data_IF_317016249589
#
_entry.id   IF_317016249589
#
_cell.length_a   1.000
_cell.length_b   1.000
_cell.length_c   1.000
_cell.angle_alpha   90.00
_cell.angle_beta   90.00
_cell.angle_gamma   90.00
#
_symmetry.space_group_name_H-M   'P 1'
#
loop_
_entity.id
_entity.type
_entity.pdbx_description
1 polymer ?
#
# COMPACT_ATOMS: atom_id res chain seq x y z
N UNK A 1 -3.93 22.83 -28.72
CA UNK A 1 -4.33 22.76 -28.58
C UNK A 1 -3.87 22.97 -27.52
N UNK A 2 -4.03 22.56 -27.44
CA UNK A 2 -3.79 22.65 -26.71
C UNK A 2 -3.96 22.93 -26.23
N UNK A 3 -3.67 23.06 -26.55
CA UNK A 3 -3.24 23.54 -25.63
C UNK A 3 -4.47 23.94 -24.73
N UNK A 4 -3.94 23.59 -24.75
CA UNK A 4 -5.00 24.36 -23.82
C UNK A 4 -4.82 23.45 -22.27
N UNK A 5 -3.93 22.76 -22.24
CA UNK A 5 -3.59 22.68 -20.82
C UNK A 5 -2.51 23.65 -19.83
N UNK A 6 -2.97 23.60 -18.97
CA UNK A 6 -1.97 24.92 -18.25
C UNK A 6 -0.85 24.32 -18.07
N UNK A 7 0.20 25.00 -17.61
CA UNK A 7 1.62 24.62 -17.00
C UNK A 7 1.62 24.35 -15.97
N UNK A 8 0.99 24.16 -15.17
CA UNK A 8 0.59 23.57 -13.97
C UNK A 8 0.23 21.99 -13.98
N UNK A 9 -0.85 21.94 -14.83
CA UNK A 9 -1.04 20.45 -15.52
C UNK A 9 -0.20 19.28 -15.91
N UNK A 10 0.60 20.34 -16.73
CA UNK A 10 1.90 19.67 -17.02
C UNK A 10 2.73 19.19 -16.48
N UNK A 11 2.80 20.19 -15.82
CA UNK A 11 3.64 19.75 -14.31
C UNK A 11 3.52 18.52 -13.69
N UNK A 12 2.35 18.62 -13.09
CA UNK A 12 1.52 17.37 -12.66
C UNK A 12 2.06 15.60 -13.47
N UNK A 13 1.49 15.81 -14.83
CA UNK A 13 1.63 15.01 -15.65
C UNK A 13 2.90 14.23 -15.90
N UNK A 14 4.09 14.91 -15.84
CA UNK A 14 5.64 14.45 -15.85
C UNK A 14 5.88 14.35 -14.37
N UNK A 15 5.14 14.76 -13.45
CA UNK A 15 5.71 13.99 -12.13
C UNK A 15 4.79 13.61 -11.25
N UNK A 16 4.92 12.74 -10.91
CA UNK A 16 4.39 11.52 -10.32
C UNK A 16 3.93 12.45 -8.72
N UNK A 17 2.73 12.53 -7.90
CA UNK A 17 3.31 13.09 -6.79
C UNK A 17 3.05 12.18 -5.95
N UNK A 18 3.87 12.51 -4.81
CA UNK A 18 4.46 10.95 -4.16
C UNK A 18 3.30 10.23 -3.18
N UNK A 19 2.74 11.76 -2.25
CA UNK A 19 1.26 11.64 -1.88
C UNK A 19 -0.06 11.09 -2.61
N UNK A 20 0.12 11.49 -3.77
CA UNK A 20 -1.36 11.01 -4.07
C UNK A 20 -0.93 9.20 -4.67
N UNK A 21 0.20 8.89 -5.26
CA UNK A 21 0.38 7.82 -5.46
C UNK A 21 0.22 6.67 -4.26
N UNK A 22 0.55 7.42 -3.17
CA UNK A 22 1.08 6.60 -1.89
C UNK A 22 0.13 6.45 -1.72
N UNK A 23 -1.54 7.43 -1.47
CA UNK A 23 -2.92 6.79 -1.06
C UNK A 23 -3.45 5.69 -1.77
N UNK A 24 -3.32 6.08 -3.28
CA UNK A 24 -3.40 5.30 -3.88
C UNK A 24 -3.32 3.78 -3.69
N UNK A 25 -1.66 3.81 -3.59
CA UNK A 25 -1.05 2.01 -3.21
C UNK A 25 -1.67 2.00 -2.13
N UNK A 26 -1.60 2.82 -0.93
CA UNK A 26 -1.91 2.09 0.79
C UNK A 26 -3.75 1.23 0.19
N UNK A 27 -3.99 2.12 -0.08
CA UNK A 27 -5.63 1.63 0.10
C UNK A 27 -5.45 0.19 -0.71
N UNK A 28 -4.67 0.33 -1.87
CA UNK A 28 -4.75 -1.31 -2.48
C UNK A 28 -4.01 -2.06 -1.71
N UNK A 29 -2.80 -1.67 -0.87
CA UNK A 29 -2.05 -2.73 -0.36
C UNK A 29 -3.31 -3.14 0.80
N UNK A 30 -3.92 -1.91 1.43
CA UNK A 30 -5.20 -2.04 2.83
C UNK A 30 -6.32 -3.54 2.20
N UNK A 31 -6.64 -3.39 1.35
CA UNK A 31 -7.60 -4.18 0.85
C UNK A 31 -6.75 -5.48 0.99
N UNK A 32 -5.94 -5.56 0.18
CA UNK A 32 -5.02 -6.91 -0.15
C UNK A 32 -5.04 -7.80 1.29
N UNK A 33 -4.02 -6.60 2.00
CA UNK A 33 -4.00 -7.50 3.55
C UNK A 33 -4.94 -7.54 4.09
N UNK A 34 -6.14 -7.18 3.87
CA UNK A 34 -7.62 -7.24 4.65
C UNK A 34 -8.17 -9.00 4.15
N UNK A 35 -8.16 -9.10 2.81
CA UNK A 35 -8.29 -10.25 2.36
C UNK A 35 -7.61 -11.35 3.23
N UNK A 36 -6.07 -10.90 2.70
CA UNK A 36 -4.81 -12.06 2.80
C UNK A 36 -5.18 -12.28 5.18
N UNK A 37 -5.70 -11.28 5.24
CA UNK A 37 -5.96 -10.88 6.90
C UNK A 37 -6.82 -11.90 7.23
N UNK A 38 -8.14 -12.36 6.17
CA UNK A 38 -9.18 -13.17 6.79
C UNK A 38 -8.96 -14.58 6.72
N UNK A 39 -8.03 -15.02 5.79
CA UNK A 39 -6.99 -16.20 5.74
C UNK A 39 -6.58 -16.64 7.06
N UNK A 40 -5.25 -15.71 6.88
CA UNK A 40 -4.79 -15.62 8.52
C UNK A 40 -5.48 -15.70 9.87
N UNK A 41 -6.46 -15.05 9.78
CA UNK A 41 -7.52 -14.70 11.24
C UNK A 41 -8.12 -16.41 10.78
N UNK A 42 -8.54 -16.61 9.79
CA UNK A 42 -9.39 -18.28 10.47
C UNK A 42 -8.11 -19.10 10.81
N UNK A 43 -6.85 -19.08 10.50
CA UNK A 43 -5.67 -19.69 10.39
C UNK A 43 -5.30 -20.03 12.31
N UNK A 44 -5.28 -18.71 12.18
CA UNK A 44 -4.71 -18.29 13.78
C UNK A 44 -6.10 -18.39 14.71
N UNK A 45 -6.84 -18.11 14.42
CA UNK A 45 -7.84 -18.47 15.64
C UNK A 45 -8.20 -19.56 15.72
N UNK A 46 -8.42 -20.76 14.59
CA UNK A 46 -8.39 -21.97 14.65
C UNK A 46 -7.30 -23.10 15.23
N UNK A 47 -6.02 -22.73 15.13
CA UNK A 47 -5.25 -23.00 15.57
C UNK A 47 -4.96 -22.72 17.49
N UNK A 48 -5.29 -21.13 17.69
CA UNK A 48 -5.41 -20.89 19.38
C UNK A 48 -6.83 -22.20 19.72
N UNK A 49 -7.30 -21.57 19.32
CA UNK A 49 -8.81 -22.64 19.97
C UNK A 49 -8.84 -24.06 19.77
N UNK A 50 -7.61 -24.67 19.31
CA UNK A 50 -7.32 -25.92 19.63
C UNK A 50 -6.60 -26.35 20.72
N UNK A 51 -5.76 -25.47 20.79
CA UNK A 51 -5.00 -25.34 22.15
C UNK A 51 -5.91 -26.06 23.84
N UNK A 52 -5.71 -27.26 24.17
CA UNK A 52 -6.14 -27.59 25.52
C UNK A 52 -5.32 -26.65 26.62
N UNK A 53 -7.17 -26.09 26.82
CA UNK A 53 -6.52 -25.36 28.04
C UNK A 53 -7.42 -23.85 27.61
N UNK A 54 -7.09 -23.69 26.41
CA UNK A 54 -7.91 -22.49 25.86
C UNK A 54 -8.83 -22.21 25.83
N UNK A 55 -9.41 -20.77 26.00
CA UNK A 55 -10.89 -20.97 25.52
C UNK A 55 -10.76 -20.58 24.45
N UNK A 56 -12.02 -20.88 24.03
CA UNK A 56 -12.68 -20.48 22.50
C UNK A 56 -12.27 -19.04 22.12
N UNK A 57 -12.69 -18.27 23.25
CA UNK A 57 -12.86 -16.75 22.88
C UNK A 57 -11.85 -15.85 22.77
N UNK A 58 -10.19 -16.86 23.22
CA UNK A 58 -9.19 -16.62 22.64
C UNK A 58 -8.62 -16.66 21.48
N UNK A 59 -9.33 -17.39 20.84
CA UNK A 59 -8.85 -17.71 19.38
C UNK A 59 -9.76 -16.68 18.62
N UNK A 60 -11.21 -16.38 18.65
CA UNK A 60 -11.96 -15.08 18.30
C UNK A 60 -11.08 -13.66 18.77
N UNK A 61 -11.02 -13.60 19.65
CA UNK A 61 -10.49 -12.56 19.93
C UNK A 61 -9.21 -12.60 19.18
N UNK A 62 -8.59 -13.05 18.88
CA UNK A 62 -7.02 -13.24 17.91
C UNK A 62 -7.39 -12.62 16.53
N UNK A 63 -8.15 -13.52 16.15
CA UNK A 63 -9.08 -13.67 14.90
C UNK A 63 -9.36 -11.95 14.43
N UNK A 64 -10.25 -11.06 15.51
CA UNK A 64 -10.57 -10.13 15.38
C UNK A 64 -9.67 -9.28 15.66
N UNK A 65 -8.57 -9.26 15.96
CA UNK A 65 -7.32 -8.64 16.19
C UNK A 65 -6.32 -8.56 14.73
N UNK A 66 -6.28 -10.11 14.09
CA UNK A 66 -6.05 -10.09 13.00
C UNK A 66 -6.90 -9.23 11.72
N UNK A 67 -8.27 -9.22 11.58
CA UNK A 67 -8.76 -8.47 10.96
C UNK A 67 -8.87 -7.20 10.78
N UNK A 68 -8.69 -6.64 11.74
CA UNK A 68 -8.64 -5.22 12.30
C UNK A 68 -7.20 -4.16 11.70
N UNK A 69 -6.35 -5.06 12.28
CA UNK A 69 -4.57 -4.52 12.10
C UNK A 69 -4.57 -4.75 10.77
N UNK A 70 -4.94 -5.99 10.29
CA UNK A 70 -4.06 -6.22 8.70
C UNK A 70 -4.65 -5.39 7.97
N UNK A 71 -5.72 -5.07 7.49
CA UNK A 71 -5.60 -3.70 6.50
C UNK A 71 -4.71 -2.12 7.01
N UNK A 72 -4.86 -2.07 8.63
CA UNK A 72 -4.56 -0.83 9.21
C UNK A 72 -3.14 -0.90 8.75
N UNK A 73 -2.36 -1.90 8.88
CA UNK A 73 -0.80 -2.49 8.66
C UNK A 73 -0.45 -2.21 6.88
N UNK A 74 -1.53 -3.12 6.03
CA UNK A 74 -1.16 -2.93 4.85
C UNK A 74 -1.09 -1.20 4.58
N UNK A 75 -2.11 -0.64 5.03
CA UNK A 75 -2.83 0.78 4.58
C UNK A 75 -0.85 1.57 4.55
N UNK A 76 -0.60 1.08 5.94
CA UNK A 76 1.04 1.79 6.62
C UNK A 76 2.42 0.97 5.84
N UNK A 77 2.07 -0.03 5.53
CA UNK A 77 2.96 -0.82 4.23
C UNK A 77 3.24 -0.44 2.85
N UNK A 78 2.04 -0.44 2.57
CA UNK A 78 1.59 0.73 1.15
C UNK A 78 2.10 1.69 0.91
N UNK A 79 1.30 2.54 1.50
CA UNK A 79 1.86 4.17 1.83
C UNK A 79 3.38 5.00 2.11
N UNK A 80 3.48 3.72 2.54
CA UNK A 80 5.64 4.30 3.42
C UNK A 80 5.69 3.56 1.79
N UNK A 81 5.82 2.36 2.01
CA UNK A 81 6.46 1.82 0.70
C UNK A 81 6.48 2.29 -0.90
N UNK A 82 5.18 3.07 -0.78
CA UNK A 82 4.84 3.36 -2.39
C UNK A 82 5.97 4.97 -2.12
N UNK A 83 5.34 5.92 -1.15
CA UNK A 83 6.28 7.27 -0.97
C UNK A 83 7.56 6.91 -1.49
N UNK A 84 8.52 5.82 -0.54
CA UNK A 84 10.16 5.43 -1.06
C UNK A 84 10.14 5.43 -2.23
N UNK A 85 9.09 4.16 -3.10
CA UNK A 85 9.26 3.98 -4.39
C UNK A 85 9.64 5.66 -5.45
N UNK A 86 8.04 6.42 -5.19
CA UNK A 86 8.46 7.41 -5.95
C UNK A 86 9.04 8.32 -5.61
N UNK A 87 9.49 8.73 -4.61
CA UNK A 87 10.93 9.15 -3.96
C UNK A 87 12.37 9.00 -4.80
N UNK A 88 12.34 7.69 -5.25
CA UNK A 88 13.53 6.93 -5.44
C UNK A 88 13.45 7.31 -6.67
N UNK A 89 12.33 7.53 -7.16
CA UNK A 89 11.94 6.97 -8.80
C UNK A 89 12.13 8.69 -8.91
N UNK A 90 11.47 9.54 -8.40
CA UNK A 90 11.66 11.42 -9.07
C UNK A 90 13.11 11.74 -8.61
N UNK A 91 14.07 11.05 -7.95
CA UNK A 91 15.50 10.94 -7.81
C UNK A 91 16.20 10.11 -9.13
N UNK A 92 15.90 9.55 -9.24
CA UNK A 92 16.82 8.76 -10.07
C UNK A 92 16.63 9.16 -11.29
N UNK A 93 15.32 9.51 -11.67
CA UNK A 93 14.95 9.56 -13.17
C UNK A 93 15.85 10.88 -14.22
N UNK A 94 15.61 12.06 -13.39
CA UNK A 94 16.82 12.75 -13.43
C UNK A 94 18.00 12.73 -13.89
N UNK A 95 18.63 12.45 -13.02
CA UNK A 95 20.25 12.12 -12.74
C UNK A 95 20.71 10.90 -13.84
N UNK A 96 19.69 9.80 -14.15
CA UNK A 96 19.77 8.78 -15.23
C UNK A 96 19.93 9.76 -16.55
N UNK A 97 19.11 10.54 -16.78
CA UNK A 97 19.15 11.86 -18.01
C UNK A 97 18.50 10.65 -19.11
N UNK A 98 18.88 9.74 -18.81
CA UNK A 98 18.75 8.76 -20.11
C UNK A 98 17.61 9.05 -20.60
N UNK A 99 16.46 8.63 -19.81
CA UNK A 99 15.36 8.62 -20.35
C UNK A 99 14.32 9.27 -20.39
N UNK A 100 15.03 10.56 -20.26
CA UNK A 100 14.06 12.12 -20.71
C UNK A 100 15.01 11.70 -22.36
N UNK A 101 15.97 11.44 -22.50
CA UNK A 101 16.35 11.30 -24.29
C UNK A 101 16.03 10.85 -24.98
N UNK A 102 15.00 9.60 -24.85
CA UNK A 102 14.64 9.12 -25.54
C UNK A 102 13.46 9.69 -25.94
N UNK A 103 12.46 10.71 -25.20
CA UNK A 103 11.80 12.18 -25.74
C UNK A 103 11.92 12.15 -26.69
N UNK A 104 12.98 12.36 -27.23
CA UNK A 104 13.74 13.34 -28.34
C UNK A 104 13.13 12.26 -29.31
#
# INVERSE_FOLDING_TARGET
MQTSIPATQLKEITYIPVVQAAKVFGVIAAIIFFIYGLFVALGVGASISSVPGVSGFSGVFAAILIIILMPIFGFIVGFVGTAVEVLIYNWIVPRIGGVQVQVK
#
